data_IF_517726231999
#
_entry.id   IF_517726231999
#
_cell.length_a   1.000
_cell.length_b   1.000
_cell.length_c   1.000
_cell.angle_alpha   90.00
_cell.angle_beta   90.00
_cell.angle_gamma   90.00
#
_symmetry.space_group_name_H-M   'P 1'
#
loop_
_entity.id
_entity.type
_entity.pdbx_description
1 polymer ?
#
# COMPACT_ATOMS: atom_id res chain seq x y z
N UNK A 1 -12.63 16.85 -2.79
CA UNK A 1 -12.32 17.12 -1.74
C UNK A 1 -10.23 16.90 -2.19
N UNK A 2 -9.74 17.94 -1.56
CA UNK A 2 -8.70 18.47 -1.27
C UNK A 2 -7.64 17.12 -0.84
N UNK A 3 -6.12 16.92 -1.07
CA UNK A 3 -5.60 16.03 0.19
C UNK A 3 -4.64 16.89 0.60
N UNK A 4 -4.80 16.32 2.12
CA UNK A 4 -4.07 16.55 3.14
C UNK A 4 -2.32 16.25 3.28
N UNK A 5 -1.50 16.56 3.23
CA UNK A 5 -0.14 15.49 3.48
C UNK A 5 -0.21 16.24 5.02
N UNK A 6 0.43 14.80 5.64
CA UNK A 6 1.01 15.04 6.73
C UNK A 6 2.38 15.79 6.96
N UNK A 7 2.57 16.45 7.88
CA UNK A 7 4.10 17.24 8.06
C UNK A 7 5.43 16.11 7.50
N UNK A 8 6.32 16.34 7.04
CA UNK A 8 7.43 15.71 6.79
C UNK A 8 7.80 14.56 7.48
N UNK A 9 8.11 13.11 7.82
CA UNK A 9 8.69 12.80 8.94
C UNK A 9 10.05 12.98 9.58
N UNK A 10 10.87 13.18 10.17
CA UNK A 10 12.07 13.67 10.22
C UNK A 10 12.16 13.04 11.70
N UNK A 11 13.98 13.07 12.27
CA UNK A 11 14.41 12.62 13.67
C UNK A 11 13.86 13.40 14.44
N UNK A 12 13.68 12.76 15.69
CA UNK A 12 12.88 13.43 17.00
C UNK A 12 10.93 13.52 16.82
N UNK A 13 10.47 12.87 15.57
CA UNK A 13 8.96 12.91 15.86
C UNK A 13 8.89 11.65 16.60
N UNK A 14 7.47 11.21 17.05
CA UNK A 14 6.99 10.41 17.35
C UNK A 14 6.92 9.20 16.28
N UNK A 15 6.69 8.10 16.06
CA UNK A 15 6.30 6.62 15.76
C UNK A 15 5.60 5.89 16.67
N UNK A 16 4.29 6.08 16.42
CA UNK A 16 3.51 4.68 17.14
C UNK A 16 3.16 3.11 16.56
N UNK A 17 4.08 2.23 17.04
CA UNK A 17 3.93 0.82 16.10
C UNK A 17 2.48 0.15 17.17
N UNK A 18 1.65 0.21 16.38
CA UNK A 18 0.44 -0.65 17.03
C UNK A 18 0.13 -1.12 15.60
N UNK A 19 -0.46 -2.40 16.25
CA UNK A 19 -1.11 -3.41 15.30
C UNK A 19 -2.71 -3.49 14.85
N UNK A 20 -3.47 -2.69 14.16
CA UNK A 20 -5.31 -2.49 13.70
C UNK A 20 -5.49 -3.65 13.07
N UNK A 21 -4.79 -4.98 12.88
CA UNK A 21 -5.38 -6.00 12.28
C UNK A 21 -4.31 -7.07 13.17
N UNK A 22 -3.63 -7.96 12.67
CA UNK A 22 -2.62 -8.80 13.56
C UNK A 22 -1.53 -8.56 14.02
N UNK A 23 -1.53 -9.06 15.28
CA UNK A 23 -0.54 -8.61 15.93
C UNK A 23 0.41 -9.77 15.71
N UNK A 24 1.65 -9.20 17.18
CA UNK A 24 3.14 -10.05 16.21
C UNK A 24 3.08 -11.39 17.44
N UNK A 25 2.92 -12.61 17.41
CA UNK A 25 3.30 -13.75 17.97
C UNK A 25 4.88 -13.49 19.17
N UNK A 26 4.72 -14.57 19.62
CA UNK A 26 5.99 -14.02 20.76
C UNK A 26 7.35 -14.73 19.62
N UNK A 27 7.05 -16.05 19.20
CA UNK A 27 8.22 -15.96 17.92
C UNK A 27 8.88 -14.90 17.09
N UNK A 28 8.07 -14.28 16.94
CA UNK A 28 8.97 -12.83 16.24
C UNK A 28 8.99 -11.65 16.96
N UNK A 29 8.94 -11.62 18.05
CA UNK A 29 9.43 -10.48 18.95
C UNK A 29 10.40 -10.34 18.81
N UNK A 30 11.62 -10.94 18.65
CA UNK A 30 13.21 -10.61 18.36
C UNK A 30 13.46 -10.13 17.02
N UNK A 31 12.10 -10.02 16.07
CA UNK A 31 12.44 -8.84 14.96
C UNK A 31 12.14 -7.94 15.09
N UNK A 32 10.72 -7.89 15.62
CA UNK A 32 10.20 -6.72 15.78
C UNK A 32 11.24 -6.02 16.64
N UNK A 33 12.02 -6.10 17.79
CA UNK A 33 12.35 -5.79 18.62
C UNK A 33 13.87 -5.03 18.31
N UNK A 34 14.30 -5.74 16.97
CA UNK A 34 15.56 -5.25 15.97
C UNK A 34 14.96 -4.24 15.05
N UNK A 35 13.71 -4.04 14.17
CA UNK A 35 13.44 -2.86 14.03
C UNK A 35 13.16 -1.85 14.83
N UNK A 36 12.40 -1.80 15.48
CA UNK A 36 11.99 -0.50 16.96
C UNK A 36 13.86 -0.32 17.07
N UNK A 37 13.94 -1.08 17.62
CA UNK A 37 15.75 -0.71 18.13
C UNK A 37 16.40 0.36 16.73
N UNK A 38 16.12 0.02 15.40
CA UNK A 38 16.76 0.68 14.45
C UNK A 38 16.29 1.68 14.43
N UNK A 39 14.87 1.97 14.14
CA UNK A 39 14.21 3.28 14.13
C UNK A 39 15.08 4.45 15.36
N UNK A 40 15.14 3.97 16.42
CA UNK A 40 15.35 4.47 17.57
C UNK A 40 16.90 5.09 17.56
N UNK A 41 17.44 4.34 17.09
CA UNK A 41 18.74 4.10 15.98
C UNK A 41 18.98 5.80 15.17
N UNK A 42 17.93 5.39 14.71
CA UNK A 42 17.74 6.68 13.40
C UNK A 42 17.38 8.23 13.99
N UNK A 43 17.16 7.80 15.12
CA UNK A 43 16.71 9.05 15.95
C UNK A 43 15.31 9.49 15.96
N UNK A 44 14.51 8.65 15.62
CA UNK A 44 12.99 9.01 15.88
C UNK A 44 12.48 8.13 17.12
N UNK A 45 11.62 8.99 17.67
CA UNK A 45 11.16 8.51 19.05
C UNK A 45 9.72 7.16 18.68
N UNK A 46 10.54 6.06 19.22
CA UNK A 46 9.12 5.08 19.34
C UNK A 46 8.69 4.95 20.35
N UNK A 47 6.85 4.15 19.99
CA UNK A 47 6.23 4.02 21.16
C UNK A 47 5.34 2.75 20.44
N UNK A 48 5.34 2.05 21.44
CA UNK A 48 4.33 0.70 21.51
C UNK A 48 2.72 0.73 21.53
N UNK A 49 2.09 0.69 21.09
CA UNK A 49 0.86 0.34 21.42
C UNK A 49 0.42 -1.06 21.90
N UNK A 50 -0.61 -1.28 22.76
CA UNK A 50 -1.20 -2.38 23.19
C UNK A 50 -1.11 -3.73 22.46
N UNK A 51 -2.10 -3.47 21.27
CA UNK A 51 -3.01 -3.86 20.34
C UNK A 51 -0.89 -4.78 19.18
N UNK A 52 -0.23 -5.27 20.04
CA UNK A 52 1.28 -5.38 18.87
C UNK A 52 1.97 -6.46 19.23
N UNK A 53 1.71 -6.71 20.16
CA UNK A 53 2.63 -8.25 20.82
C UNK A 53 1.91 -9.71 20.88
N UNK A 54 0.45 -9.42 21.16
CA UNK A 54 -0.17 -10.73 21.07
C UNK A 54 -0.80 -10.74 19.88
N UNK A 55 -1.55 -12.37 19.50
CA UNK A 55 -2.22 -12.62 18.52
C UNK A 55 -3.19 -13.64 18.53
N UNK A 56 -4.28 -13.46 18.61
CA UNK A 56 -5.59 -14.37 19.21
C UNK A 56 -6.75 -14.09 17.94
N UNK A 57 -7.31 -15.50 17.75
CA UNK A 57 -8.28 -15.28 16.74
C UNK A 57 -7.78 -14.70 15.30
N UNK A 58 -6.50 -14.91 14.70
CA UNK A 58 -5.91 -13.95 13.31
C UNK A 58 -6.20 -12.02 14.04
N UNK A 59 -6.71 -11.90 15.26
CA UNK A 59 -6.30 -10.44 15.48
C UNK A 59 -5.38 -9.91 16.52
N UNK A 60 -4.72 -8.90 16.67
CA UNK A 60 -3.91 -8.48 17.66
C UNK A 60 -4.73 -8.47 19.29
N UNK A 61 -6.10 -7.91 19.13
CA UNK A 61 -7.13 -8.22 20.07
C UNK A 61 -8.54 -7.94 19.47
N UNK A 62 -9.27 -7.72 20.35
CA UNK A 62 -11.03 -7.56 20.15
C UNK A 62 -10.85 -6.29 18.90
N UNK A 63 -12.49 -6.64 17.78
CA UNK A 63 -12.25 -5.15 17.53
C UNK A 63 -12.34 -3.71 17.64
N UNK A 64 -12.84 -4.09 18.75
CA UNK A 64 -13.30 -2.43 19.84
C UNK A 64 -12.24 -2.46 20.28
N UNK A 65 -11.24 -2.61 21.20
CA UNK A 65 -9.78 -2.91 21.38
C UNK A 65 -9.38 -2.00 20.69
N UNK A 66 -8.99 -2.82 19.65
CA UNK A 66 -8.24 -2.32 18.05
C UNK A 66 -8.35 -0.88 17.56
N UNK A 67 -10.04 -1.01 17.66
CA UNK A 67 -10.37 0.32 17.47
C UNK A 67 -10.19 1.69 18.18
N UNK A 68 -10.76 1.54 19.41
CA UNK A 68 -9.99 2.32 20.04
C UNK A 68 -8.71 2.95 20.50
N UNK A 69 -7.98 1.70 20.54
CA UNK A 69 -6.30 2.24 20.66
C UNK A 69 -6.13 2.79 18.46
N UNK A 70 -6.61 2.49 17.64
CA UNK A 70 -6.46 2.90 16.48
C UNK A 70 -7.18 4.49 16.51
N UNK A 71 -7.83 4.83 17.17
CA UNK A 71 -8.62 6.12 17.64
C UNK A 71 -7.62 7.19 18.40
N UNK A 72 -7.18 6.38 19.36
CA UNK A 72 -6.23 7.23 20.45
C UNK A 72 -5.42 7.87 20.00
N UNK A 73 -4.18 6.84 19.30
CA UNK A 73 -3.08 7.28 18.36
C UNK A 73 -3.41 8.12 17.25
N UNK A 74 -4.45 8.48 16.51
CA UNK A 74 -5.04 9.23 15.20
C UNK A 74 -5.64 10.42 15.81
N UNK A 75 -6.41 10.32 16.88
CA UNK A 75 -6.16 11.80 17.21
C UNK A 75 -4.92 12.54 18.23
N UNK A 76 -4.16 11.73 18.41
CA UNK A 76 -3.03 12.31 19.49
C UNK A 76 -2.02 13.47 18.45
N UNK A 77 -1.81 14.58 18.88
CA UNK A 77 -0.88 15.92 17.92
C UNK A 77 0.36 15.78 17.75
N UNK A 78 0.77 14.95 19.11
CA UNK A 78 2.15 14.59 18.95
C UNK A 78 2.93 13.11 18.36
N UNK A 79 2.05 12.51 17.45
CA UNK A 79 2.28 11.23 16.72
C UNK A 79 2.42 11.91 15.33
N UNK A 80 3.54 11.35 14.84
CA UNK A 80 3.67 11.81 13.42
C UNK A 80 3.82 10.65 12.41
N UNK A 81 3.62 9.42 13.07
CA UNK A 81 3.41 8.03 12.41
C UNK A 81 2.54 7.13 12.72
N UNK A 82 1.98 6.60 12.11
CA UNK A 82 1.61 4.93 13.05
C UNK A 82 1.82 4.04 11.52
N UNK A 83 2.99 2.97 12.00
CA UNK A 83 3.02 2.06 11.37
C UNK A 83 3.30 0.80 11.96
N UNK A 84 2.11 -0.18 11.28
CA UNK A 84 1.66 -1.12 12.05
C UNK A 84 3.08 -2.51 11.30
N UNK A 85 3.28 -3.59 12.01
CA UNK A 85 4.24 -4.46 12.44
C UNK A 85 3.63 -5.27 10.57
N UNK A 86 2.85 -5.17 10.24
CA UNK A 86 2.40 -6.03 8.94
C UNK A 86 0.71 -5.61 8.57
N UNK A 87 0.18 -6.20 8.14
CA UNK A 87 -1.26 -6.08 7.49
C UNK A 87 -2.18 -7.25 8.72
N UNK A 88 -2.66 -8.60 8.21
CA UNK A 88 -3.31 -9.21 8.34
C UNK A 88 -4.67 -9.66 8.13
N UNK A 89 -6.13 -10.08 8.63
CA UNK A 89 -7.30 -10.61 8.38
C UNK A 89 -8.39 -9.77 8.61
N UNK A 90 -8.44 -8.92 9.56
CA UNK A 90 -9.29 -8.12 10.25
C UNK A 90 -9.84 -7.17 10.25
N UNK A 91 -8.83 -6.27 9.72
CA UNK A 91 -8.77 -4.34 9.87
C UNK A 91 -10.25 -4.26 9.20
N UNK A 92 -11.05 -5.17 8.71
CA UNK A 92 -12.37 -4.29 8.18
C UNK A 92 -13.38 -4.34 9.37
N UNK A 93 -13.36 -4.97 10.44
CA UNK A 93 -14.00 -4.90 11.58
C UNK A 93 -13.67 -3.51 12.15
N UNK A 94 -12.60 -2.89 11.71
CA UNK A 94 -12.36 -1.38 12.25
C UNK A 94 -13.59 0.03 11.92
N UNK A 95 -13.89 -0.40 10.63
CA UNK A 95 -14.47 0.84 9.80
C UNK A 95 -15.88 1.27 10.79
N UNK A 96 -16.37 0.59 10.78
CA UNK A 96 -17.89 1.08 11.28
C UNK A 96 -17.61 1.55 12.87
N UNK A 97 -16.48 0.93 13.87
CA UNK A 97 -16.46 1.38 14.99
C UNK A 97 -15.50 2.65 15.20
N UNK A 98 -14.77 3.62 14.06
CA UNK A 98 -14.35 4.27 13.67
C UNK A 98 -15.10 6.10 14.05
N UNK A 99 -14.85 6.84 14.62
CA UNK A 99 -15.20 7.80 14.85
C UNK A 99 -14.81 9.22 13.57
N UNK A 100 -15.42 8.80 12.42
CA UNK A 100 -15.01 9.41 11.29
C UNK A 100 -15.25 10.89 11.36
N UNK A 101 -16.36 11.58 12.15
CA UNK A 101 -16.11 12.83 12.73
C UNK A 101 -14.85 13.42 13.12
N UNK A 102 -14.93 12.17 14.28
CA UNK A 102 -13.64 13.42 15.17
C UNK A 102 -12.47 12.98 14.53
N UNK A 103 -12.34 12.16 13.24
CA UNK A 103 -11.08 12.18 12.90
C UNK A 103 -10.71 13.47 11.53
N UNK A 104 -11.97 13.76 10.74
CA UNK A 104 -12.46 14.80 10.03
C UNK A 104 -11.36 16.06 10.46
N UNK A 105 -11.66 16.13 11.77
CA UNK A 105 -11.17 16.99 12.50
C UNK A 105 -9.50 16.80 13.16
N UNK A 106 -8.96 15.66 13.17
CA UNK A 106 -7.55 15.65 13.69
C UNK A 106 -6.65 15.70 12.49
N UNK A 107 -5.56 16.05 12.72
CA UNK A 107 -4.60 16.50 11.65
C UNK A 107 -4.47 15.07 11.16
N UNK A 108 -3.92 14.85 10.03
CA UNK A 108 -3.30 14.14 9.10
C UNK A 108 -1.98 13.46 9.27
N UNK A 109 -1.90 11.69 9.84
CA UNK A 109 -0.06 11.70 10.03
C UNK A 109 -0.41 10.26 8.93
N UNK A 110 1.03 10.13 8.88
CA UNK A 110 1.86 9.11 8.16
C UNK A 110 1.16 8.01 8.61
N UNK A 111 0.70 7.30 7.56
CA UNK A 111 0.16 6.12 7.46
C UNK A 111 0.48 5.26 6.96
N UNK A 112 1.42 4.05 6.89
CA UNK A 112 2.41 3.02 6.39
C UNK A 112 2.04 1.63 6.40
N UNK A 113 1.94 1.24 5.60
CA UNK A 113 1.79 -0.31 5.47
C UNK A 113 1.05 -0.65 3.84
N UNK A 114 1.20 -2.22 4.28
CA UNK A 114 0.54 -2.56 2.91
C UNK A 114 -0.49 -3.99 3.04
N UNK A 115 -1.13 -4.69 2.35
CA UNK A 115 -1.89 -5.32 2.66
C UNK A 115 -3.03 -5.84 3.34
N UNK A 116 -3.65 -5.92 4.23
CA UNK A 116 -4.94 -5.82 5.11
C UNK A 116 -4.95 -4.35 5.70
N UNK A 117 -3.80 -3.67 5.66
CA UNK A 117 -3.48 -1.96 6.45
C UNK A 117 -4.29 -1.21 5.16
N UNK A 118 -4.63 -1.43 3.79
CA UNK A 118 -5.39 -0.79 2.54
C UNK A 118 -6.95 -0.40 3.44
N UNK A 119 -7.48 -1.76 3.80
CA UNK A 119 -9.06 -1.80 4.70
C UNK A 119 -9.17 -0.24 4.82
N UNK A 120 -7.84 0.13 5.76
CA UNK A 120 -8.52 1.36 6.63
C UNK A 120 -8.24 2.30 6.19
N UNK A 121 -6.71 2.39 5.69
CA UNK A 121 -5.98 3.25 4.50
C UNK A 121 -6.14 4.02 3.55
N UNK A 122 -6.87 3.54 2.67
CA UNK A 122 -7.45 3.96 1.96
C UNK A 122 -9.17 4.60 1.87
N UNK A 123 -9.96 4.38 2.59
CA UNK A 123 -10.98 5.41 3.32
C UNK A 123 -10.80 6.18 4.25
N UNK A 124 -9.31 6.43 4.64
CA UNK A 124 -8.73 8.03 5.55
C UNK A 124 -8.72 8.54 4.42
N UNK A 125 -7.90 8.40 2.95
CA UNK A 125 -8.46 9.12 1.92
C UNK A 125 -9.24 9.32 0.95
N UNK A 126 -9.91 8.54 0.79
CA UNK A 126 -11.33 8.73 0.12
C UNK A 126 -12.33 10.12 0.85
N UNK A 127 -11.94 9.44 2.49
CA UNK A 127 -13.48 9.99 3.32
C UNK A 127 -12.48 11.47 4.15
N UNK A 128 -11.58 11.39 4.42
CA UNK A 128 -10.87 12.57 5.22
C UNK A 128 -10.23 13.53 4.73
N UNK A 129 -9.49 12.97 2.96
CA UNK A 129 -8.59 13.77 2.02
C UNK A 129 -7.09 13.42 2.63
N UNK A 130 -6.88 12.22 3.63
CA UNK A 130 -5.41 12.33 4.48
C UNK A 130 -4.57 11.37 3.77
N UNK A 131 -3.50 11.80 2.97
CA UNK A 131 -2.81 11.06 2.03
C UNK A 131 -2.13 10.18 3.34
N UNK A 132 -1.90 8.80 2.59
CA UNK A 132 -1.66 7.21 3.19
C UNK A 132 -0.57 6.54 2.42
N UNK A 133 0.40 5.86 2.70
CA UNK A 133 1.38 5.34 1.95
C UNK A 133 1.44 3.98 2.04
N UNK A 134 1.08 3.38 1.12
CA UNK A 134 1.41 1.97 0.47
C UNK A 134 2.83 1.61 0.48
N UNK A 135 2.84 0.52 1.12
CA UNK A 135 4.59 0.24 1.24
C UNK A 135 4.82 -0.18 2.23
N UNK A 136 6.36 -0.82 2.61
CA UNK A 136 6.85 -2.17 3.32
C UNK A 136 6.27 -1.89 5.05
N UNK A 137 5.81 -2.60 5.25
CA UNK A 137 5.36 -2.29 6.92
C UNK A 137 6.31 -2.85 7.79
N UNK A 138 6.42 -2.34 9.09
CA UNK A 138 7.53 -2.24 10.00
C UNK A 138 8.31 -3.34 9.93
N UNK A 139 8.09 -4.61 10.09
CA UNK A 139 8.67 -6.03 10.07
C UNK A 139 9.71 -5.89 8.58
N UNK A 140 9.38 -5.33 7.71
CA UNK A 140 10.25 -5.06 6.48
C UNK A 140 11.66 -4.02 6.71
N UNK A 141 11.24 -3.00 7.91
CA UNK A 141 12.07 -2.17 7.72
C UNK A 141 13.51 -2.26 8.70
N UNK A 142 14.06 -3.73 8.60
CA UNK A 142 15.29 -4.26 9.54
C UNK A 142 16.96 -3.74 8.91
N UNK A 143 17.64 -3.66 10.41
CA UNK A 143 18.96 -2.96 9.61
C UNK A 143 19.17 -3.91 8.64
N UNK A 144 20.12 -3.76 7.69
CA UNK A 144 20.95 -4.06 6.59
C UNK A 144 20.55 -4.63 5.62
N UNK A 145 19.13 -3.78 5.45
CA UNK A 145 18.37 -3.92 3.81
C UNK A 145 19.09 -3.10 2.98
N UNK A 146 19.44 -3.88 1.89
CA UNK A 146 20.29 -2.99 1.29
C UNK A 146 19.82 -2.45 0.08
N UNK A 147 18.35 -2.71 -0.41
CA UNK A 147 17.86 -2.10 -1.92
C UNK A 147 17.23 -0.65 -1.24
N UNK A 148 17.70 -0.20 -2.69
CA UNK A 148 16.75 1.67 -2.80
C UNK A 148 15.69 1.79 -2.45
N UNK A 149 14.60 1.17 -2.32
CA UNK A 149 13.28 1.14 -2.69
C UNK A 149 12.54 1.08 -0.77
N UNK A 150 13.28 -0.45 -0.19
CA UNK A 150 12.76 -0.48 1.17
C UNK A 150 13.62 0.68 2.18
N UNK A 151 15.35 0.78 1.83
CA UNK A 151 15.72 2.38 2.54
C UNK A 151 15.11 3.94 2.25
N UNK A 152 14.49 3.63 1.38
CA UNK A 152 14.21 4.90 0.59
C UNK A 152 12.53 5.36 1.41
N UNK A 153 12.01 4.26 2.09
CA UNK A 153 10.58 4.39 2.71
C UNK A 153 10.69 5.72 3.81
N UNK A 154 11.62 6.04 4.59
CA UNK A 154 11.31 7.12 5.66
C UNK A 154 12.14 8.40 4.54
N UNK A 155 12.78 8.86 3.45
CA UNK A 155 12.99 9.49 2.66
C UNK A 155 11.20 9.75 2.45
N UNK A 156 10.80 8.84 1.41
CA UNK A 156 9.59 9.18 0.93
C UNK A 156 8.10 9.89 2.05
N UNK A 157 8.13 9.30 3.18
CA UNK A 157 7.55 9.90 4.55
C UNK A 157 8.22 11.40 4.99
N UNK A 158 9.32 11.63 4.41
CA UNK A 158 10.05 12.76 4.72
C UNK A 158 9.86 13.83 3.97
N UNK A 159 8.80 13.62 2.84
CA UNK A 159 9.03 14.54 1.67
C UNK A 159 7.61 15.40 2.05
N UNK A 160 8.40 16.81 1.75
CA UNK A 160 7.00 18.13 2.35
C UNK A 160 6.37 18.36 1.33
N UNK A 161 4.84 18.61 1.30
CA UNK A 161 4.32 19.47 0.67
C UNK A 161 4.79 20.07 -0.40
N UNK A 162 4.42 20.14 -1.31
CA UNK A 162 5.12 21.15 -2.43
C UNK A 162 6.19 20.33 -3.06
N UNK A 163 6.81 19.04 -2.49
CA UNK A 163 7.86 18.50 -3.12
C UNK A 163 7.96 17.82 -3.98
N UNK A 164 8.72 17.08 -4.44
CA UNK A 164 8.57 15.59 -5.31
C UNK A 164 9.68 14.46 -4.79
N UNK A 165 9.05 13.41 -5.09
CA UNK A 165 10.20 12.49 -4.82
C UNK A 165 10.07 11.18 -5.53
N UNK A 166 11.13 10.73 -6.18
CA UNK A 166 11.07 9.70 -7.62
C UNK A 166 12.10 8.35 -6.75
N UNK A 167 11.32 7.42 -7.06
CA UNK A 167 11.72 5.95 -7.30
C UNK A 167 11.68 5.16 -8.51
N UNK A 168 12.70 4.81 -8.37
CA UNK A 168 12.70 3.24 -9.60
C UNK A 168 12.99 2.67 -9.46
N UNK A 169 12.12 1.32 -10.62
CA UNK A 169 12.02 -0.12 -10.59
C UNK A 169 13.70 -0.56 -10.22
N UNK A 170 13.29 -1.71 -8.93
CA UNK A 170 14.01 -2.38 -8.36
C UNK A 170 14.90 -3.30 -9.62
N UNK A 171 16.26 -4.03 -9.03
CA UNK A 171 16.90 -4.31 -10.23
C UNK A 171 16.43 -6.04 -10.29
N UNK A 172 16.05 -6.15 -8.58
CA UNK A 172 15.90 -7.69 -8.28
C UNK A 172 14.95 -7.86 -7.41
N UNK A 173 13.64 -8.91 -7.22
CA UNK A 173 12.42 -9.22 -6.48
C UNK A 173 13.02 -10.24 -5.50
N UNK A 174 12.57 -10.77 -4.76
CA UNK A 174 12.50 -11.37 -3.71
C UNK A 174 11.33 -12.95 -4.08
N UNK A 175 11.89 -13.80 -4.67
CA UNK A 175 11.11 -15.34 -4.80
C UNK A 175 10.14 -16.07 -3.51
N UNK A 176 11.07 -16.08 -2.38
CA UNK A 176 10.66 -16.80 -1.29
C UNK A 176 10.96 -16.27 -0.28
N UNK A 177 9.87 -16.50 0.87
CA UNK A 177 10.10 -15.18 1.80
C UNK A 177 11.13 -15.86 3.24
N UNK A 178 11.84 -15.35 3.95
CA UNK A 178 12.44 -15.75 4.65
C UNK A 178 11.81 -15.59 6.35
N UNK A 179 11.50 -17.00 6.95
CA UNK A 179 10.68 -17.11 8.35
C UNK A 179 11.87 -16.43 9.01
N UNK A 180 11.32 -15.01 9.52
CA UNK A 180 11.79 -14.12 10.67
C UNK A 180 11.69 -14.62 12.05
N UNK A 181 10.93 -16.20 12.50
CA UNK A 181 11.26 -16.74 13.60
C UNK A 181 12.21 -17.78 13.44
N UNK A 182 12.79 -18.30 12.81
CA UNK A 182 14.16 -18.78 12.27
C UNK A 182 15.29 -17.94 12.68
N UNK A 183 15.44 -16.74 11.56
CA UNK A 183 16.42 -15.81 11.53
C UNK A 183 15.79 -14.55 11.37
N UNK A 184 15.82 -13.56 12.64
CA UNK A 184 15.03 -12.30 12.92
C UNK A 184 15.95 -11.45 12.12
N UNK A 185 17.35 -11.53 11.75
CA UNK A 185 17.73 -10.56 11.76
C UNK A 185 17.83 -10.46 9.80
N UNK A 186 17.18 -11.52 9.47
CA UNK A 186 17.37 -11.87 7.79
C UNK A 186 17.05 -10.24 6.91
N UNK A 187 17.46 -10.02 6.19
CA UNK A 187 16.94 -9.20 4.87
C UNK A 187 16.59 -9.70 3.85
N UNK A 188 16.02 -9.13 2.51
CA UNK A 188 15.21 -9.71 1.33
C UNK A 188 16.49 -10.08 0.48
N UNK A 189 16.07 -11.60 0.19
CA UNK A 189 17.34 -12.09 -0.93
C UNK A 189 16.86 -12.27 -2.50
N UNK A 190 16.93 -10.65 -3.29
CA UNK A 190 16.65 -10.52 -4.19
C UNK A 190 16.85 -11.19 -5.17
N UNK A 191 16.87 -12.20 -6.07
CA UNK A 191 17.41 -13.44 -6.79
C UNK A 191 16.68 -13.28 -8.22
N UNK A 192 15.55 -12.67 -8.62
CA UNK A 192 15.05 -12.82 -9.71
C UNK A 192 14.45 -10.81 -9.99
N UNK A 193 15.02 -11.39 -11.73
CA UNK A 193 15.13 -9.72 -11.94
C UNK A 193 13.84 -9.57 -12.64
N UNK A 194 13.76 -7.80 -11.52
CA UNK A 194 12.58 -7.18 -12.18
C UNK A 194 12.73 -6.99 -13.77
N UNK A 195 11.11 -7.11 -13.51
CA UNK A 195 10.36 -6.38 -15.21
C UNK A 195 9.40 -6.26 -15.45
N UNK A 196 8.91 -4.61 -14.86
CA UNK A 196 7.80 -4.11 -15.62
C UNK A 196 7.90 -4.19 -16.67
N UNK A 197 6.41 -4.26 -17.16
CA UNK A 197 6.25 -4.48 -18.72
C UNK A 197 4.21 -3.94 -19.03
N UNK A 198 4.01 -2.93 -20.21
CA UNK A 198 3.00 -2.95 -20.24
C UNK A 198 1.53 -4.01 -21.56
N UNK A 199 0.82 -4.11 -20.38
CA UNK A 199 -0.35 -5.52 -20.63
C UNK A 199 -0.40 -5.07 -22.17
N UNK A 200 -0.46 -4.38 -22.92
CA UNK A 200 -1.19 -3.56 -24.48
C UNK A 200 -0.15 -3.80 -24.68
N UNK A 201 0.90 -4.12 -24.92
CA UNK A 201 2.76 -4.24 -25.48
C UNK A 201 3.31 -2.87 -26.08
N UNK A 202 2.83 -1.97 -25.43
CA UNK A 202 3.54 -0.29 -25.84
C UNK A 202 4.91 -0.13 -25.69
N UNK A 203 5.43 0.03 -26.72
CA UNK A 203 7.35 0.37 -26.72
C UNK A 203 7.38 0.83 -25.54
N UNK A 204 6.81 2.37 -25.03
CA UNK A 204 6.92 3.36 -23.99
C UNK A 204 5.18 3.10 -23.58
N UNK A 205 5.75 3.60 -22.08
CA UNK A 205 4.47 4.22 -21.14
C UNK A 205 4.96 5.82 -20.35
N UNK A 206 3.88 6.57 -20.53
CA UNK A 206 3.96 8.13 -20.32
C UNK A 206 2.86 8.59 -19.55
N UNK A 207 2.34 8.10 -18.34
CA UNK A 207 1.07 8.57 -17.71
C UNK A 207 1.22 9.24 -16.17
N UNK A 208 0.49 10.15 -16.10
CA UNK A 208 0.14 10.99 -14.89
C UNK A 208 -1.35 10.92 -14.61
N UNK A 209 -1.25 11.31 -12.95
CA UNK A 209 -2.59 11.17 -12.19
C UNK A 209 -2.59 10.82 -10.66
N UNK A 210 -3.64 10.93 -9.94
CA UNK A 210 -3.40 10.74 -8.73
C UNK A 210 -3.43 9.04 -8.33
N UNK A 211 -2.62 9.07 -7.76
CA UNK A 211 -2.15 7.43 -7.50
C UNK A 211 -3.62 7.22 -6.15
N UNK A 212 -4.45 6.05 -6.14
CA UNK A 212 -5.38 5.53 -5.43
C UNK A 212 -5.13 3.95 -5.57
N UNK A 213 -5.34 2.87 -4.29
CA UNK A 213 -5.10 1.52 -4.61
C UNK A 213 -4.40 0.82 -3.40
N UNK A 214 -4.21 -0.21 -3.75
CA UNK A 214 -3.73 -1.25 -2.26
C UNK A 214 -3.54 -2.42 -2.91
N UNK A 215 -4.04 -3.34 -1.65
CA UNK A 215 -4.45 -4.98 -1.37
C UNK A 215 -5.62 -5.42 -2.53
N UNK A 216 -5.59 -5.86 -3.25
CA UNK A 216 -6.88 -6.28 -4.04
C UNK A 216 -7.53 -7.33 -2.71
N UNK A 217 -7.08 -8.22 -2.29
CA UNK A 217 -7.38 -9.26 -1.50
C UNK A 217 -8.57 -8.40 -0.89
N UNK A 218 -8.09 -7.93 -0.10
CA UNK A 218 -9.22 -6.37 1.05
C UNK A 218 -9.94 -5.42 0.96
N UNK A 219 -9.46 -5.13 -0.38
CA UNK A 219 -10.04 -3.75 -0.98
C UNK A 219 -11.25 -4.59 -1.80
N UNK A 220 -11.49 -5.06 -2.41
CA UNK A 220 -12.63 -6.23 -2.87
C UNK A 220 -13.95 -5.96 -2.19
N UNK A 221 -13.84 -6.24 -0.38
CA UNK A 221 -14.65 -6.10 0.27
C UNK A 221 -15.03 -4.92 -0.05
N UNK A 222 -14.75 -3.82 0.10
CA UNK A 222 -14.92 -2.42 0.42
C UNK A 222 -15.87 -1.87 -0.83
N UNK A 223 -15.18 -2.37 -2.36
CA UNK A 223 -15.36 -1.40 -3.63
C UNK A 223 -17.08 -1.29 -3.50
N UNK A 224 -17.32 -0.48 -4.05
CA UNK A 224 -18.90 0.40 -4.23
C UNK A 224 -19.54 0.41 -2.75
N UNK A 225 -18.97 0.14 -1.83
CA UNK A 225 -19.55 0.64 -0.62
C UNK A 225 -18.75 2.30 0.30
N UNK A 226 -19.73 2.96 0.99
CA UNK A 226 -19.19 4.30 1.75
C UNK A 226 -17.72 4.29 2.15
N UNK A 227 -17.18 3.34 1.88
CA UNK A 227 -15.97 3.00 2.01
C UNK A 227 -14.40 2.61 1.37
N UNK A 228 -15.23 2.61 0.14
CA UNK A 228 -14.17 2.22 -1.07
C UNK A 228 -15.15 2.82 -2.43
N UNK A 229 -15.49 4.22 -2.28
CA UNK A 229 -16.37 4.71 -3.29
C UNK A 229 -15.32 5.59 -4.27
N UNK A 230 -14.08 5.04 -4.88
CA UNK A 230 -13.02 5.34 -5.68
C UNK A 230 -13.85 6.09 -7.11
N UNK A 231 -14.45 5.35 -7.18
CA UNK A 231 -15.31 6.05 -8.53
C UNK A 231 -16.11 7.62 -8.08
N UNK A 232 -16.42 7.73 -7.35
CA UNK A 232 -17.01 9.10 -7.10
C UNK A 232 -15.88 10.30 -6.19
N UNK A 233 -14.88 9.69 -5.82
CA UNK A 233 -13.49 10.47 -5.83
C UNK A 233 -13.50 10.74 -7.26
N UNK A 234 -12.96 10.05 -8.33
CA UNK A 234 -12.38 9.82 -9.45
C UNK A 234 -13.21 11.06 -10.29
N UNK A 235 -14.43 10.94 -10.33
CA UNK A 235 -15.32 12.32 -10.95
C UNK A 235 -15.50 13.45 -9.86
N UNK A 236 -15.37 13.47 -9.01
CA UNK A 236 -15.09 14.48 -8.27
C UNK A 236 -13.39 15.33 -8.55
N UNK A 237 -12.96 14.77 -8.50
CA UNK A 237 -11.14 15.25 -9.42
C UNK A 237 -11.48 15.50 -10.50
N UNK A 238 -11.49 14.45 -11.70
CA UNK A 238 -11.77 15.01 -12.81
C UNK A 238 -12.87 16.67 -12.90
N UNK A 239 -13.52 16.47 -12.70
CA UNK A 239 -14.22 17.95 -12.46
C UNK A 239 -13.64 19.29 -11.68
N UNK A 240 -12.71 18.90 -10.75
CA UNK A 240 -12.14 20.12 -10.22
C UNK A 240 -11.35 20.33 -11.06
N UNK A 241 -10.57 19.40 -11.45
CA UNK A 241 -9.07 19.99 -11.90
C UNK A 241 -8.75 18.86 -12.97
N UNK A 242 -9.43 18.13 -13.95
CA UNK A 242 -9.32 17.56 -14.86
C UNK A 242 -7.99 16.03 -14.85
N UNK A 243 -7.88 15.91 -13.78
CA UNK A 243 -6.72 15.24 -13.39
C UNK A 243 -7.41 14.33 -13.32
N UNK A 244 -6.06 12.97 -14.20
CA UNK A 244 -6.93 11.31 -14.03
C UNK A 244 -6.12 10.93 -12.56
N UNK A 245 -6.47 9.78 -12.37
CA UNK A 245 -6.42 8.65 -11.51
C UNK A 245 -5.62 7.29 -11.88
N UNK A 246 -4.43 7.25 -11.31
CA UNK A 246 -3.77 5.89 -11.74
C UNK A 246 -4.26 4.90 -10.30
N UNK A 247 -4.98 3.67 -10.51
CA UNK A 247 -5.25 2.59 -9.61
C UNK A 247 -4.24 1.53 -9.47
N UNK A 248 -3.82 1.67 -8.65
CA UNK A 248 -2.45 0.67 -8.17
C UNK A 248 -3.25 -0.15 -7.64
N UNK A 249 -3.16 -1.73 -7.86
CA UNK A 249 -3.46 -3.34 -7.31
C UNK A 249 -2.15 -3.91 -7.06
N UNK A 250 -2.13 -5.03 -6.27
CA UNK A 250 -2.11 -5.98 -5.54
C UNK A 250 -2.20 -7.12 -5.23
N UNK A 251 -1.92 -8.15 -5.55
CA UNK A 251 -2.09 -10.14 -5.28
C UNK A 251 -1.65 -10.23 -4.14
N UNK A 252 -2.03 -10.44 -3.09
CA UNK A 252 -1.62 -10.91 -2.00
C UNK A 252 -1.79 -12.68 -2.05
N UNK A 253 -2.97 -12.98 -2.17
CA UNK A 253 -3.23 -14.37 -1.89
C UNK A 253 -4.00 -15.09 -3.06
N UNK A 254 -4.98 -14.50 -4.06
CA UNK A 254 -5.94 -14.53 -4.46
C UNK A 254 -5.24 -15.35 -5.81
N UNK A 255 -6.44 -16.65 -6.10
CA UNK A 255 -5.99 -17.59 -7.31
C UNK A 255 -6.26 -17.00 -8.50
N UNK A 256 -5.85 -17.26 -9.91
CA UNK A 256 -6.00 -16.22 -10.70
C UNK A 256 -7.75 -16.33 -11.31
N UNK A 257 -8.49 -17.21 -10.88
CA UNK A 257 -9.73 -17.37 -11.05
C UNK A 257 -10.86 -16.20 -10.01
N UNK A 258 -9.72 -16.08 -8.50
CA UNK A 258 -10.57 -15.04 -7.82
C UNK A 258 -9.96 -13.99 -7.91
N UNK A 259 -8.86 -13.56 -8.85
CA UNK A 259 -8.22 -12.77 -9.10
C UNK A 259 -9.40 -11.87 -10.31
N UNK A 260 -9.86 -12.60 -11.33
CA UNK A 260 -10.93 -11.91 -12.09
C UNK A 260 -12.04 -12.02 -11.50
N UNK A 261 -12.40 -12.64 -10.66
CA UNK A 261 -13.95 -12.13 -9.78
C UNK A 261 -13.75 -10.51 -8.96
N UNK A 262 -12.01 -10.66 -8.54
CA UNK A 262 -12.28 -8.88 -7.80
C UNK A 262 -12.14 -8.15 -8.99
N UNK A 263 -11.37 -8.24 -10.00
CA UNK A 263 -11.53 -7.51 -10.54
C UNK A 263 -12.98 -7.20 -11.56
N UNK A 264 -13.70 -7.83 -11.56
CA UNK A 264 -14.96 -7.74 -12.34
C UNK A 264 -15.57 -6.81 -10.95
N UNK A 265 -15.58 -7.57 -9.67
CA UNK A 265 -16.26 -6.53 -8.21
C UNK A 265 -15.52 -5.20 -8.41
N UNK A 266 -14.06 -4.58 -9.01
CA UNK A 266 -13.67 -3.61 -8.77
C UNK A 266 -14.42 -2.70 -9.56
N UNK A 267 -14.60 -3.28 -10.73
CA UNK A 267 -15.67 -2.83 -12.95
C UNK A 267 -16.58 -2.14 -12.52
N UNK A 268 -17.46 -3.07 -11.41
CA UNK A 268 -18.84 -2.73 -11.57
C UNK A 268 -18.97 -1.94 -10.14
N UNK A 269 -18.09 -1.42 -9.01
CA UNK A 269 -17.81 -0.39 -8.56
C UNK A 269 -17.90 0.63 -9.26
N UNK A 270 -17.19 0.42 -10.49
CA UNK A 270 -16.70 1.87 -11.29
C UNK A 270 -15.28 2.37 -10.95
N UNK A 271 -14.61 1.47 -10.67
CA UNK A 271 -13.33 1.88 -10.43
C UNK A 271 -11.99 1.76 -11.96
N UNK A 272 -12.48 0.66 -12.62
CA UNK A 272 -11.90 0.57 -13.58
C UNK A 272 -12.81 1.80 -14.98
N UNK A 273 -13.32 2.44 -14.80
CA UNK A 273 -13.90 3.22 -15.78
C UNK A 273 -13.08 4.33 -15.92
N UNK A 274 -12.67 4.45 -17.43
CA UNK A 274 -11.66 5.54 -18.09
C UNK A 274 -12.72 7.06 -18.34
N UNK A 275 -14.21 6.59 -18.42
CA UNK A 275 -14.63 7.92 -18.73
C UNK A 275 -15.32 9.25 -17.20
N UNK A 276 -14.99 8.18 -16.15
CA UNK A 276 -14.67 8.52 -15.03
C UNK A 276 -13.27 9.29 -14.38
N UNK A 277 -12.59 9.03 -15.11
CA UNK A 277 -10.89 9.68 -15.16
C UNK A 277 -10.19 8.76 -14.78
N UNK A 278 -10.15 7.50 -15.20
CA UNK A 278 -8.65 6.51 -14.89
C UNK A 278 -8.17 6.72 -15.81
N UNK A 279 -6.96 7.02 -15.36
CA UNK A 279 -5.52 7.54 -16.52
C UNK A 279 -4.76 6.10 -16.81
N UNK A 280 -4.57 5.63 -15.93
CA UNK A 280 -3.90 4.01 -15.89
C UNK A 280 -4.33 3.21 -14.97
N UNK A 281 -3.65 1.69 -15.40
CA UNK A 281 -3.44 0.59 -14.07
C UNK A 281 -2.12 0.35 -13.64
N UNK A 282 -1.82 -0.06 -12.65
CA UNK A 282 -0.40 0.06 -11.72
C UNK A 282 -0.44 -1.33 -11.35
N UNK A 283 -0.19 -3.09 -12.29
CA UNK A 283 -0.45 -3.97 -11.03
C UNK A 283 0.93 -4.55 -10.49
N UNK A 284 0.44 -4.65 -9.80
CA UNK A 284 2.23 -5.59 -8.59
C UNK A 284 2.54 -6.91 -8.72
N UNK A 285 3.57 -7.51 -8.77
CA UNK A 285 3.90 -8.92 -9.30
C UNK A 285 3.09 -9.49 -7.78
N UNK A 286 1.86 -10.80 -8.55
CA UNK A 286 1.14 -11.76 -7.61
C UNK A 286 2.57 -12.47 -6.72
N UNK A 287 2.10 -12.40 -5.53
CA UNK A 287 2.10 -13.46 -4.42
C UNK A 287 1.85 -15.05 -4.41
N UNK A 288 0.19 -14.70 -5.01
CA UNK A 288 -0.28 -16.03 -5.05
C UNK A 288 0.73 -16.87 -6.36
N UNK A 289 0.39 -18.55 -6.17
CA UNK A 289 0.67 -19.51 -7.00
C UNK A 289 -0.01 -19.00 -7.89
N UNK A 290 0.84 -19.57 -9.21
CA UNK A 290 0.22 -19.84 -10.32
C UNK A 290 0.21 -21.23 -11.21
N UNK A 291 -0.75 -20.99 -11.81
CA UNK A 291 -1.20 -22.81 -11.80
C UNK A 291 -0.06 -23.22 -13.14
N UNK A 292 0.43 -24.82 -12.83
CA UNK A 292 1.53 -25.36 -14.32
C UNK A 292 0.77 -26.00 -15.30
N UNK A 293 -0.62 -25.97 -14.76
CA UNK A 293 -1.77 -26.87 -15.34
C UNK A 293 -2.47 -26.34 -16.97
N UNK A 294 -2.37 -26.72 -17.73
CA UNK A 294 -2.56 -26.38 -19.28
C UNK A 294 -4.45 -26.23 -19.28
N UNK A 295 -4.97 -26.90 -18.49
CA UNK A 295 -6.95 -26.68 -18.25
C UNK A 295 -6.85 -25.78 -17.27
N UNK A 296 -6.31 -25.22 -16.45
CA UNK A 296 -6.42 -23.84 -15.44
C UNK A 296 -5.80 -22.67 -16.37
N UNK A 297 -6.90 -21.82 -15.46
CA UNK A 297 -6.62 -20.22 -15.83
C UNK A 297 -5.34 -19.77 -15.44
N UNK A 298 -4.61 -19.30 -16.39
CA UNK A 298 -3.24 -18.37 -15.41
C UNK A 298 -3.32 -17.09 -15.07
N UNK A 299 -2.54 -16.20 -14.42
CA UNK A 299 -2.69 -14.93 -13.93
C UNK A 299 -2.28 -14.18 -14.72
N UNK A 300 -1.44 -14.24 -15.74
CA UNK A 300 -1.24 -13.64 -17.07
C UNK A 300 -2.93 -13.25 -17.93
N UNK A 301 -3.33 -14.70 -17.96
CA UNK A 301 -5.00 -14.32 -19.12
C UNK A 301 -5.96 -14.18 -17.83
N UNK A 302 -5.98 -14.34 -16.44
CA UNK A 302 -6.75 -13.34 -15.88
C UNK A 302 -7.07 -11.66 -16.25
N UNK A 303 -5.41 -11.47 -16.05
CA UNK A 303 -4.77 -9.90 -16.29
C UNK A 303 -5.80 -9.87 -17.58
N UNK A 304 -5.60 -10.46 -19.06
CA UNK A 304 -5.57 -10.15 -19.97
C UNK A 304 -7.28 -10.02 -20.19
N UNK A 305 -8.21 -11.29 -19.67
CA UNK A 305 -9.69 -11.24 -19.72
C UNK A 305 -9.98 -9.80 -18.83
N UNK A 306 -9.70 -9.30 -17.53
CA UNK A 306 -9.93 -8.38 -17.20
C UNK A 306 -9.72 -6.80 -17.40
N UNK A 307 -8.54 -6.71 -17.68
CA UNK A 307 -7.75 -5.98 -18.22
C UNK A 307 -7.46 -5.50 -19.30
N UNK A 308 -7.75 -6.12 -20.48
CA UNK A 308 -6.99 -6.12 -21.61
C UNK A 308 -8.18 -5.32 -22.78
N UNK A 309 -9.30 -4.96 -22.29
CA UNK A 309 -10.03 -4.05 -23.05
C UNK A 309 -10.26 -2.43 -22.15
N UNK A 310 -8.84 -2.29 -21.51
CA UNK A 310 -8.84 -0.73 -21.01
C UNK A 310 -8.16 -0.04 -22.12
N UNK A 311 -8.78 1.02 -22.42
CA UNK A 311 -7.99 1.53 -23.33
C UNK A 311 -6.88 2.89 -22.78
N UNK A 312 -6.66 3.18 -21.69
CA UNK A 312 -5.82 3.30 -20.54
C UNK A 312 -4.61 2.36 -21.05
N UNK A 313 -3.50 2.90 -20.77
CA UNK A 313 -2.17 1.95 -20.36
C UNK A 313 -2.44 1.27 -19.10
N UNK A 314 -1.96 -0.15 -18.96
CA UNK A 314 -1.94 -0.95 -17.45
C UNK A 314 -0.14 -1.48 -17.88
N UNK A 315 0.23 -1.12 -16.75
CA UNK A 315 2.00 -1.79 -16.64
C UNK A 315 1.43 -2.75 -15.27
N UNK A 316 2.32 -3.91 -15.67
CA UNK A 316 2.20 -5.37 -14.66
C UNK A 316 3.79 -5.52 -13.83
N UNK A 317 3.61 -6.10 -13.53
CA UNK A 317 4.85 -6.61 -12.50
C UNK A 317 5.42 -5.69 -11.66
N UNK A 318 4.84 -4.68 -11.46
CA UNK A 318 5.70 -3.84 -10.57
C UNK A 318 6.24 -3.49 -9.37
N UNK A 319 7.53 -2.86 -8.44
CA UNK A 319 7.29 -3.22 -6.83
C UNK A 319 6.21 -2.87 -6.63
N UNK A 320 5.35 -3.79 -6.37
CA UNK A 320 4.07 -3.12 -5.80
C UNK A 320 3.57 -4.91 -5.15
N UNK A 321 3.63 -4.28 -3.31
CA UNK A 321 2.96 -5.31 -2.79
C UNK A 321 3.92 -6.65 -2.06
N UNK A 322 3.15 -7.98 -2.26
CA UNK A 322 4.14 -8.73 -1.33
C UNK A 322 5.12 -9.58 -1.54
N UNK A 323 5.58 -9.31 -3.10
CA UNK A 323 7.03 -9.56 -3.27
C UNK A 323 8.26 -8.32 -3.43
N UNK A 324 8.89 -8.21 -2.36
CA UNK A 324 9.47 -7.33 -2.26
C UNK A 324 10.59 -7.51 -3.39
N UNK A 325 11.53 -6.11 -3.13
CA UNK A 325 11.09 -4.83 -2.64
C UNK A 325 9.93 -3.98 -3.25
N UNK A 326 9.27 -3.30 -2.12
CA UNK A 326 7.96 -2.61 -2.48
C UNK A 326 8.32 -0.61 -2.85
N UNK A 327 7.54 -0.21 -3.74
CA UNK A 327 7.39 1.22 -3.89
C UNK A 327 6.82 1.33 -2.70
N UNK A 328 7.29 3.02 -2.23
CA UNK A 328 5.69 3.84 -1.16
C UNK A 328 4.86 4.69 -2.01
N UNK A 329 3.74 3.87 -2.24
CA UNK A 329 2.76 4.63 -3.82
C UNK A 329 1.93 5.39 -2.16
N UNK A 330 1.66 6.88 -2.57
CA UNK A 330 1.20 7.59 -1.39
C UNK A 330 -0.31 7.76 -2.09
N UNK A 331 -1.51 7.41 -1.27
CA UNK A 331 -2.92 7.36 -1.81
C UNK A 331 -3.36 9.13 -2.01
N UNK A 332 -3.59 9.73 -2.91
CA UNK A 332 -3.86 10.90 -3.28
C UNK A 332 -2.40 11.89 -3.70
N UNK A 333 -1.50 11.58 -3.84
CA UNK A 333 -0.64 12.28 -4.79
C UNK A 333 -0.36 11.95 -5.59
N UNK A 334 -0.41 13.07 -6.79
CA UNK A 334 -0.37 13.16 -7.75
C UNK A 334 1.32 12.12 -8.16
N UNK A 335 1.21 11.89 -9.54
CA UNK A 335 2.23 10.83 -10.18
C UNK A 335 2.50 11.12 -11.54
N UNK A 336 3.47 10.63 -11.91
CA UNK A 336 4.03 10.25 -13.32
C UNK A 336 4.27 9.22 -13.25
N UNK A 337 4.02 8.07 -13.90
CA UNK A 337 5.24 7.09 -14.54
C UNK A 337 5.26 7.12 -15.81
N UNK A 338 6.88 6.43 -15.80
CA UNK A 338 7.25 6.57 -16.85
C UNK A 338 7.76 4.86 -17.11
N UNK A 339 7.35 4.53 -18.39
CA UNK A 339 8.64 2.85 -18.73
C UNK A 339 9.12 3.14 -19.94
N UNK A 340 10.09 2.46 -20.25
CA UNK A 340 10.79 2.26 -21.77
C UNK A 340 11.65 1.05 -21.28
N UNK A 341 11.11 -0.08 -22.00
CA UNK A 341 12.06 -1.20 -22.52
C UNK A 341 13.73 -1.26 -21.91
N UNK A 342 14.47 -0.07 -22.46
CA UNK A 342 15.58 0.27 -22.31
C UNK A 342 16.01 0.68 -20.71
N UNK A 343 15.53 1.42 -20.21
CA UNK A 343 15.62 2.23 -19.21
C UNK A 343 15.13 1.67 -17.88
N UNK A 344 13.63 0.82 -18.28
CA UNK A 344 13.32 0.44 -16.66
C UNK A 344 11.92 1.39 -16.41
N UNK A 345 11.33 1.07 -15.17
CA UNK A 345 10.13 1.76 -14.92
C UNK A 345 10.88 2.96 -13.80
N UNK A 346 10.26 4.59 -14.06
CA UNK A 346 9.95 5.05 -12.45
C UNK A 346 8.92 5.84 -12.18
N UNK A 347 8.83 5.78 -10.88
CA UNK A 347 7.73 6.61 -10.30
C UNK A 347 8.19 7.99 -9.98
N UNK A 348 7.40 9.33 -9.97
CA UNK A 348 7.37 10.45 -9.94
C UNK A 348 5.94 11.17 -8.61
N UNK A 349 6.26 10.93 -7.65
CA UNK A 349 5.30 11.85 -6.36
C UNK A 349 5.70 13.10 -6.36
N UNK A 350 4.11 13.77 -6.46
CA UNK A 350 4.11 15.10 -5.98
C UNK A 350 2.98 15.14 -5.26
N UNK A 351 4.06 15.84 -3.84
CA UNK A 351 2.78 16.18 -2.81
C UNK A 351 2.17 17.62 -2.65
N UNK A 352 1.45 17.97 -3.96
CA UNK A 352 0.96 19.14 -4.40
C UNK A 352 -0.74 19.36 -3.33
#
# INVERSE_FOLDING_TARGET
MPIHYPAPLAPGDLIVVSAPSSGVEAALHPRLDRVIAHLRAQGYRVEEGKCLRDEVRSASAPAATRAAELMAVLLRDDVAALIPPWGGELAIELLDLLDWAALWQARPKWLLGYSDTSTWMLPMTLRLGWATAHGPGLMDLAPGQDDLLTRGVLRVLGTAAGASVEQSQSEHWQLQWTDFAVDPGSTYRLTEPTRWWPLHGQADVDISGRLLGGCVDTLMHTAGTRYGDIAAFMAAQQARDGGGTLLYLENAGLSPTDWVRALHRLRWAGWLDVTSGLAGVLVGRSSAPDTQKPSELRYLEALQATLGDLVCPVLVDMDIGHRPPQLVLVNGARARVLWDAARGGRVQQIFD
#
